data_IF_199972720806
#
_entry.id   IF_199972720806
#
_cell.length_a   1.000
_cell.length_b   1.000
_cell.length_c   1.000
_cell.angle_alpha   90.00
_cell.angle_beta   90.00
_cell.angle_gamma   90.00
#
_symmetry.space_group_name_H-M   'P 1'
#
loop_
_entity.id
_entity.type
_entity.pdbx_description
1 polymer ?
#
# COMPACT_ATOMS: atom_id res chain seq x y z
N UNK A 1 -3.93 -36.87 -21.72
CA UNK A 1 -4.75 -35.53 -21.57
C UNK A 1 -5.18 -35.40 -20.08
N UNK A 2 -4.08 -35.44 -19.04
CA UNK A 2 -4.10 -34.90 -17.97
C UNK A 2 -3.67 -33.93 -17.52
N UNK A 3 -2.58 -33.54 -17.77
CA UNK A 3 -1.30 -32.45 -17.30
C UNK A 3 -2.10 -30.78 -17.97
N UNK A 4 -3.29 -31.18 -18.72
CA UNK A 4 -3.80 -30.01 -19.70
C UNK A 4 -4.87 -29.46 -18.87
N UNK A 5 -5.35 -30.32 -17.81
CA UNK A 5 -6.68 -30.24 -17.38
C UNK A 5 -6.08 -29.75 -15.70
N UNK A 6 -4.80 -29.56 -15.33
CA UNK A 6 -4.40 -29.22 -14.28
C UNK A 6 -3.78 -27.78 -14.55
N UNK A 7 -3.28 -27.88 -15.92
CA UNK A 7 -2.92 -26.11 -16.04
C UNK A 7 -4.28 -25.42 -16.24
N UNK A 8 -5.03 -25.46 -16.50
CA UNK A 8 -6.17 -24.96 -16.62
C UNK A 8 -7.22 -24.70 -15.34
N UNK A 9 -7.05 -25.42 -14.79
CA UNK A 9 -7.58 -25.52 -12.96
C UNK A 9 -6.92 -24.43 -11.93
N UNK A 10 -5.35 -24.71 -12.63
CA UNK A 10 -4.76 -23.64 -11.89
C UNK A 10 -4.60 -22.24 -12.17
N UNK A 11 -4.57 -21.70 -13.31
CA UNK A 11 -5.16 -20.95 -14.24
C UNK A 11 -6.46 -20.19 -13.84
N UNK A 12 -7.79 -20.79 -13.57
CA UNK A 12 -9.05 -20.91 -12.85
C UNK A 12 -8.74 -20.63 -11.08
N UNK A 13 -8.45 -21.25 -10.46
CA UNK A 13 -7.60 -20.31 -9.49
C UNK A 13 -6.99 -19.37 -9.27
N UNK A 14 -5.65 -18.77 -10.09
CA UNK A 14 -5.35 -17.81 -9.90
C UNK A 14 -5.77 -16.65 -10.93
N UNK A 15 -6.72 -17.08 -11.27
CA UNK A 15 -8.03 -15.92 -12.01
C UNK A 15 -8.44 -15.63 -11.08
N UNK A 16 -9.73 -16.74 -9.86
CA UNK A 16 -10.14 -16.11 -8.76
C UNK A 16 -9.62 -15.83 -7.92
N UNK A 17 -8.53 -15.70 -7.39
CA UNK A 17 -7.74 -15.15 -6.63
C UNK A 17 -7.16 -14.08 -6.94
N UNK A 18 -7.08 -13.40 -8.35
CA UNK A 18 -6.70 -12.00 -9.01
C UNK A 18 -8.47 -11.33 -8.68
N UNK A 19 -9.03 -12.33 -8.83
CA UNK A 19 -10.44 -11.27 -8.71
C UNK A 19 -10.89 -11.54 -7.56
N UNK A 20 -10.82 -12.62 -6.48
CA UNK A 20 -11.21 -11.75 -4.93
C UNK A 20 -9.94 -10.94 -4.26
N UNK A 21 -8.84 -10.65 -4.96
CA UNK A 21 -7.72 -9.75 -4.14
C UNK A 21 -8.09 -8.05 -4.97
N UNK A 22 -9.11 -8.34 -6.38
CA UNK A 22 -9.13 -6.93 -6.88
C UNK A 22 -10.42 -6.81 -5.97
N UNK A 23 -11.66 -7.44 -5.87
CA UNK A 23 -12.63 -6.98 -5.09
C UNK A 23 -13.02 -6.52 -3.73
N UNK A 24 -11.67 -7.34 -3.11
CA UNK A 24 -11.58 -7.09 -1.64
C UNK A 24 -10.21 -5.66 -1.38
N UNK A 25 -9.22 -5.48 -2.51
CA UNK A 25 -9.10 -4.10 -2.54
C UNK A 25 -9.96 -3.02 -3.16
N UNK A 26 -10.81 -3.19 -3.92
CA UNK A 26 -12.00 -2.27 -4.33
C UNK A 26 -12.89 -1.98 -3.27
N UNK A 27 -13.57 -3.30 -2.84
CA UNK A 27 -14.43 -3.20 -1.28
C UNK A 27 -13.92 -2.18 0.00
N UNK A 28 -12.35 -3.18 -0.07
CA UNK A 28 -11.44 -1.75 1.36
C UNK A 28 -11.04 -0.69 1.03
N UNK A 29 -10.71 -0.12 -0.41
CA UNK A 29 -10.97 1.29 -1.06
C UNK A 29 -11.82 2.15 -1.09
N UNK A 30 -13.19 1.53 -1.36
CA UNK A 30 -14.39 2.17 -0.98
C UNK A 30 -14.62 2.45 0.33
N UNK A 31 -14.38 1.68 1.46
CA UNK A 31 -14.80 2.30 2.75
C UNK A 31 -13.78 3.49 3.55
N UNK A 32 -12.60 3.27 3.16
CA UNK A 32 -11.24 4.12 2.79
C UNK A 32 -11.87 5.63 2.21
N UNK A 33 -12.52 5.69 1.47
CA UNK A 33 -12.98 6.70 0.64
C UNK A 33 -14.33 7.86 1.41
N UNK A 34 -14.72 7.30 2.32
CA UNK A 34 -15.82 7.84 2.99
C UNK A 34 -15.09 8.78 4.09
N UNK A 35 -13.35 8.98 3.95
CA UNK A 35 -13.57 9.84 5.24
C UNK A 35 -13.32 11.28 4.81
N UNK A 36 -14.34 12.55 4.46
CA UNK A 36 -13.81 13.23 3.12
C UNK A 36 -12.54 13.50 3.18
N UNK A 37 -11.35 13.93 4.28
CA UNK A 37 -10.45 14.61 4.49
C UNK A 37 -9.05 13.41 3.89
N UNK A 38 -9.31 12.34 3.81
CA UNK A 38 -8.35 11.16 4.27
C UNK A 38 -8.63 9.94 3.36
N UNK A 39 -8.08 10.46 1.46
CA UNK A 39 -8.97 9.26 0.49
C UNK A 39 -7.34 8.20 -0.28
N UNK A 40 -7.33 7.18 -0.51
CA UNK A 40 -6.64 6.62 -1.35
C UNK A 40 -7.00 6.22 -2.77
N UNK A 41 -7.24 7.03 -3.51
CA UNK A 41 -7.17 6.95 -4.76
C UNK A 41 -7.02 5.43 -5.20
N UNK A 42 -6.80 4.55 -6.20
CA UNK A 42 -6.99 3.38 -7.43
C UNK A 42 -5.26 4.18 -7.66
N UNK A 43 -4.95 5.13 -8.51
CA UNK A 43 -4.18 5.40 -8.95
C UNK A 43 -2.89 5.42 -8.14
N UNK A 44 -2.98 6.19 -6.59
CA UNK A 44 -2.18 6.29 -5.72
C UNK A 44 -1.71 4.68 -4.65
N UNK A 45 -2.66 4.15 -4.74
CA UNK A 45 -2.52 2.86 -4.41
C UNK A 45 -2.28 1.84 -5.71
N UNK A 46 -2.06 2.00 -7.23
CA UNK A 46 -1.13 1.57 -7.90
C UNK A 46 0.35 1.69 -7.79
N UNK A 47 0.26 3.16 -7.46
CA UNK A 47 1.98 3.55 -6.96
C UNK A 47 2.61 3.01 -6.07
N UNK A 48 1.84 3.04 -4.83
CA UNK A 48 2.59 2.30 -3.63
C UNK A 48 2.55 0.88 -4.09
N UNK A 49 1.92 0.13 -4.50
CA UNK A 49 2.46 -1.15 -5.07
C UNK A 49 3.35 -1.42 -6.10
N UNK A 50 3.39 -0.71 -6.98
CA UNK A 50 4.61 -0.79 -8.13
C UNK A 50 5.68 -0.28 -7.69
N UNK A 51 5.84 0.50 -6.59
CA UNK A 51 6.98 1.38 -6.07
C UNK A 51 7.79 0.98 -4.55
N UNK A 52 6.55 0.83 -3.58
CA UNK A 52 6.67 -0.17 -2.45
C UNK A 52 6.90 -1.17 -2.46
N UNK A 53 5.99 -2.46 -2.74
CA UNK A 53 5.93 -3.52 -2.81
C UNK A 53 6.71 -4.57 -2.86
N UNK A 54 7.37 -5.30 -2.14
CA UNK A 54 8.91 -5.94 -2.06
C UNK A 54 8.73 -7.12 -3.58
N UNK A 55 7.79 -7.76 -3.98
CA UNK A 55 7.83 -8.16 -4.91
C UNK A 55 7.80 -8.17 -6.43
N UNK A 56 8.51 -6.05 -6.52
CA UNK A 56 8.61 -5.57 -7.46
C UNK A 56 10.23 -5.04 -7.37
N UNK A 57 11.26 -5.41 -7.55
CA UNK A 57 12.61 -4.76 -7.49
C UNK A 57 12.60 -3.69 -8.72
N UNK A 58 11.81 -3.30 -9.08
CA UNK A 58 11.76 -2.22 -10.39
C UNK A 58 12.54 -0.35 -9.91
N UNK A 59 12.57 0.04 -8.51
CA UNK A 59 13.30 0.80 -7.82
C UNK A 59 14.29 0.92 -6.86
N UNK A 60 15.36 0.38 -7.23
CA UNK A 60 16.70 0.52 -6.16
C UNK A 60 16.41 1.88 -5.11
N UNK A 61 16.50 1.79 -4.12
CA UNK A 61 16.87 3.24 -3.14
C UNK A 61 15.23 3.68 -2.68
N UNK A 62 14.04 2.76 -2.82
CA UNK A 62 13.05 2.60 -2.04
C UNK A 62 12.22 1.92 -0.66
N UNK A 63 11.90 2.77 0.09
CA UNK A 63 11.42 1.72 0.82
C UNK A 63 10.69 0.67 0.60
N UNK A 64 10.48 -0.81 0.90
CA UNK A 64 9.79 -1.33 0.49
C UNK A 64 9.01 -2.79 1.25
N UNK A 65 7.72 -2.63 1.72
CA UNK A 65 6.49 -3.64 2.10
C UNK A 65 7.13 -5.11 2.16
N UNK A 66 7.28 -5.61 3.06
CA UNK A 66 6.86 -7.36 3.22
C UNK A 66 6.13 -7.99 3.71
N UNK A 67 4.94 -6.98 3.82
CA UNK A 67 3.95 -7.30 4.46
C UNK A 67 3.20 -7.76 3.51
N UNK A 68 1.71 -8.23 4.06
CA UNK A 68 0.18 -8.08 2.72
C UNK A 68 -0.57 -6.97 2.43
N UNK A 69 -1.18 -6.96 1.25
CA UNK A 69 -1.71 -5.79 0.82
C UNK A 69 -2.79 -5.56 1.68
N UNK A 70 -3.48 -6.38 2.07
CA UNK A 70 -4.33 -6.21 3.19
C UNK A 70 -3.67 -5.72 4.43
N UNK A 71 -2.45 -5.78 4.83
CA UNK A 71 -2.11 -5.11 5.89
C UNK A 71 -1.87 -3.78 5.57
N UNK A 72 -1.09 -3.60 4.23
CA UNK A 72 -0.79 -1.75 3.70
C UNK A 72 -2.14 -1.26 4.40
N UNK A 73 -2.88 -1.44 3.24
CA UNK A 73 -4.54 -1.16 3.67
C UNK A 73 -5.08 -0.69 5.04
N UNK A 74 -4.53 -1.60 6.10
CA UNK A 74 -4.73 -1.59 7.08
C UNK A 74 -3.71 -0.49 8.16
N UNK A 75 -2.66 -0.35 7.83
CA UNK A 75 -1.74 0.96 8.36
C UNK A 75 -1.91 1.69 7.81
N UNK A 76 -2.41 2.20 6.53
CA UNK A 76 -2.65 3.73 6.01
C UNK A 76 -4.27 3.78 6.64
N UNK A 77 -4.70 3.10 6.84
CA UNK A 77 -6.38 3.36 7.64
C UNK A 77 -6.01 3.85 9.17
N UNK A 78 -5.06 2.72 9.98
CA UNK A 78 -4.76 3.33 11.16
C UNK A 78 -3.91 4.87 11.48
N UNK A 79 -3.19 4.93 9.88
CA UNK A 79 -2.29 6.08 10.01
C UNK A 79 -3.28 7.32 9.74
N UNK A 80 -4.50 7.56 9.40
CA UNK A 80 -5.50 8.14 9.81
C UNK A 80 -6.14 8.97 10.86
N UNK A 81 -5.65 8.00 11.71
CA UNK A 81 -6.23 8.35 13.11
C UNK A 81 -4.74 9.95 13.34
N UNK A 82 -4.03 9.96 13.25
CA UNK A 82 -2.18 10.78 13.11
C UNK A 82 -2.69 12.03 12.65
N UNK A 83 -2.20 13.14 13.22
CA UNK A 83 -2.22 14.52 13.00
C UNK A 83 -1.27 14.82 11.63
N UNK A 84 -1.90 15.10 10.63
CA UNK A 84 -1.10 15.43 9.12
C UNK A 84 -0.06 16.44 9.59
N UNK A 85 1.08 16.09 9.87
CA UNK A 85 2.61 17.12 9.68
C UNK A 85 2.70 18.11 8.49
N UNK A 86 2.82 19.17 8.22
CA UNK A 86 3.45 19.92 6.90
C UNK A 86 4.61 19.51 6.75
N UNK A 87 4.88 19.40 5.42
CA UNK A 87 6.07 18.55 4.63
C UNK A 87 6.96 20.15 4.45
N UNK A 88 8.29 20.74 5.11
CA UNK A 88 9.24 21.57 4.63
C UNK A 88 9.38 22.21 3.06
N UNK A 89 8.99 23.01 2.59
CA UNK A 89 9.48 23.32 1.21
C UNK A 89 8.26 23.02 0.45
N UNK A 90 7.02 22.13 0.77
CA UNK A 90 6.34 21.33 -0.10
C UNK A 90 4.82 21.72 0.46
N UNK A 91 3.50 21.62 -0.21
CA UNK A 91 2.31 21.70 -0.30
C UNK A 91 1.50 20.59 0.14
N UNK A 92 2.54 19.11 0.92
CA UNK A 92 1.75 18.09 1.24
C UNK A 92 1.85 18.21 2.94
N UNK A 93 1.43 17.02 3.14
CA UNK A 93 1.23 16.53 4.21
C UNK A 93 1.94 15.09 4.94
N UNK A 94 2.44 14.95 5.72
CA UNK A 94 3.03 13.55 6.34
C UNK A 94 2.42 13.44 7.38
N UNK A 95 1.83 11.66 7.21
CA UNK A 95 1.69 11.08 8.77
C UNK A 95 2.69 10.17 8.96
N UNK A 96 3.27 9.48 9.96
CA UNK A 96 4.24 8.72 10.57
C UNK A 96 3.68 8.06 11.32
N UNK A 97 3.36 6.83 11.73
CA UNK A 97 2.48 5.60 11.91
C UNK A 97 4.00 4.62 12.63
N UNK A 98 4.18 4.82 14.03
CA UNK A 98 5.12 4.26 14.31
C UNK A 98 4.81 2.38 14.73
N UNK A 99 5.04 1.75 14.45
CA UNK A 99 4.85 0.30 14.49
C UNK A 99 5.67 -0.68 15.89
N UNK A 100 5.49 -1.92 16.49
CA UNK A 100 5.65 -2.55 17.18
C UNK A 100 6.55 -3.86 15.85
N UNK A 101 6.16 -3.79 15.05
CA UNK A 101 6.57 -5.24 14.30
C UNK A 101 7.38 -4.57 12.87
N UNK A 102 8.00 -4.64 12.10
CA UNK A 102 8.68 -4.57 11.15
C UNK A 102 7.96 -5.06 10.05
N UNK A 103 7.86 -4.17 9.16
CA UNK A 103 6.80 -3.87 8.08
C UNK A 103 7.47 -4.14 6.60
N UNK A 104 8.70 -3.66 6.42
CA UNK A 104 9.34 -4.04 5.41
C UNK A 104 11.13 -3.51 5.67
N UNK A 105 11.78 -2.92 4.55
CA UNK A 105 13.03 -2.32 4.60
C UNK A 105 12.64 -0.68 3.90
N UNK A 106 13.60 -0.24 4.53
CA UNK A 106 13.36 1.69 4.19
C UNK A 106 14.30 1.62 2.88
N UNK A 107 14.63 2.93 2.55
CA UNK A 107 15.47 3.25 1.37
C UNK A 107 17.28 2.46 1.48
N UNK A 108 17.26 2.66 2.69
CA UNK A 108 18.94 2.64 3.16
C UNK A 108 19.01 0.28 3.22
N UNK A 109 17.85 -0.24 3.24
CA UNK A 109 18.02 -1.53 3.18
C UNK A 109 17.65 -2.25 4.35
N UNK A 110 17.37 -1.07 5.69
CA UNK A 110 17.44 -1.94 6.91
C UNK A 110 15.75 -1.81 6.64
N UNK A 111 15.58 -2.72 8.44
CA UNK A 111 14.32 -2.98 8.61
C UNK A 111 13.60 -1.82 9.18
N UNK A 112 12.42 -1.65 8.38
CA UNK A 112 11.29 -0.05 8.79
C UNK A 112 10.22 -0.75 9.80
N UNK A 113 10.19 0.13 10.65
CA UNK A 113 9.04 -0.27 11.16
C UNK A 113 8.29 0.88 11.30
N UNK A 114 8.41 1.82 10.41
CA UNK A 114 7.30 3.14 10.46
C UNK A 114 7.06 2.99 9.05
N UNK A 115 6.04 3.31 9.04
CA UNK A 115 4.98 3.43 7.97
C UNK A 115 4.84 5.28 7.84
N UNK A 116 5.00 5.83 6.55
CA UNK A 116 4.92 7.13 6.36
C UNK A 116 4.14 7.62 4.81
N UNK A 117 2.79 8.27 5.81
CA UNK A 117 2.08 8.19 4.47
C UNK A 117 2.19 9.70 4.15
N UNK A 118 2.12 9.91 2.41
CA UNK A 118 2.46 11.44 2.19
C UNK A 118 0.81 11.53 1.30
N UNK A 119 0.10 12.73 1.78
CA UNK A 119 -1.22 13.48 1.42
C UNK A 119 -0.92 14.80 0.71
N UNK A 120 -1.62 14.94 -0.26
CA UNK A 120 -1.98 16.69 -0.67
C UNK A 120 -3.35 17.83 0.72
N UNK A 121 -3.21 18.71 0.36
CA UNK A 121 -3.57 19.60 1.43
C UNK A 121 -5.45 19.39 1.48
N UNK A 122 -5.87 18.76 0.20
CA UNK A 122 -7.26 18.33 0.42
C UNK A 122 -7.51 16.82 1.22
N UNK A 123 -5.92 16.23 1.44
CA UNK A 123 -6.32 14.84 2.20
C UNK A 123 -6.09 13.95 1.09
N UNK A 124 -6.26 13.65 -0.46
CA UNK A 124 -5.64 12.86 -1.15
C UNK A 124 -4.34 12.09 -0.53
N UNK A 125 -4.02 10.66 -0.58
CA UNK A 125 -3.10 10.43 -0.41
C UNK A 125 -2.15 10.24 -1.79
N UNK A 126 -1.21 10.57 -1.67
CA UNK A 126 -0.31 10.49 -2.63
C UNK A 126 0.78 9.32 -2.82
N UNK A 127 1.31 8.75 -1.51
CA UNK A 127 2.06 7.72 -1.81
C UNK A 127 2.23 7.26 -0.26
N UNK A 128 2.50 5.99 0.24
CA UNK A 128 2.41 5.67 1.34
C UNK A 128 4.09 4.42 1.33
N UNK A 129 5.07 4.34 2.15
CA UNK A 129 6.30 3.75 2.16
C UNK A 129 6.46 3.39 3.72
N UNK A 130 7.66 2.40 3.68
CA UNK A 130 8.50 1.95 4.69
C UNK A 130 9.84 3.23 5.08
N UNK A 131 9.71 3.93 6.21
CA UNK A 131 10.61 4.74 6.06
C UNK A 131 11.57 4.42 7.20
#
# INVERSE_FOLDING_TARGET
>A
MRIILLLADTQGWLNEMGSQVIHSIQTAAKKLFSNKTYRLSVTAFAHIIERHYYKTLRHPGTGKFDVSLSEILQLIKDAATIDPQPMKGSVYFKRSLALSTAIGINKNGESSHTLTVISDEAGNIITAYPE
#
